data_IF_992647016338
#
_entry.id   IF_992647016338
#
_cell.length_a   1.000
_cell.length_b   1.000
_cell.length_c   1.000
_cell.angle_alpha   90.00
_cell.angle_beta   90.00
_cell.angle_gamma   90.00
#
_symmetry.space_group_name_H-M   'P 1'
#
loop_
_entity.id
_entity.type
_entity.pdbx_description
1 polymer ?
#
# COMPACT_ATOMS: atom_id res chain seq x y z
N UNK A 1 -4.66 29.81 -5.14
CA UNK A 1 -3.85 29.26 -6.61
C UNK A 1 -2.61 28.85 -6.06
N UNK A 2 -1.80 28.03 -7.08
CA UNK A 2 -0.77 27.53 -6.93
C UNK A 2 0.31 28.43 -7.71
N UNK A 3 1.30 28.62 -7.35
CA UNK A 3 2.51 29.06 -7.83
C UNK A 3 3.18 28.32 -9.18
N UNK A 4 3.35 29.09 -10.67
CA UNK A 4 3.66 28.80 -11.68
C UNK A 4 5.11 29.08 -12.00
N UNK A 5 5.50 30.01 -11.18
CA UNK A 5 7.37 29.76 -11.09
C UNK A 5 8.12 28.94 -10.31
N UNK A 6 8.74 28.47 -11.01
CA UNK A 6 9.07 27.15 -10.25
C UNK A 6 10.36 27.24 -8.96
N UNK A 7 10.39 28.47 -8.39
CA UNK A 7 11.30 28.68 -6.98
C UNK A 7 10.02 29.07 -5.96
N UNK A 8 8.54 29.82 -6.61
CA UNK A 8 7.95 29.84 -5.81
C UNK A 8 6.84 29.04 -5.73
N UNK A 9 6.97 27.69 -6.36
CA UNK A 9 6.52 26.43 -6.44
C UNK A 9 7.07 25.81 -5.16
N UNK A 10 8.83 25.85 -5.18
CA UNK A 10 9.48 24.84 -4.22
C UNK A 10 9.11 25.28 -3.33
N UNK A 11 8.91 26.95 -2.74
CA UNK A 11 8.81 27.26 -1.74
C UNK A 11 7.29 27.32 -1.44
N UNK A 12 6.77 27.01 -1.84
CA UNK A 12 5.31 26.56 -1.28
C UNK A 12 5.31 25.48 -1.11
N UNK A 13 5.86 24.37 -1.53
CA UNK A 13 5.90 22.75 -1.22
C UNK A 13 6.06 22.70 -0.01
N UNK A 14 7.56 23.41 0.79
CA UNK A 14 8.51 23.58 1.70
C UNK A 14 7.37 24.04 2.65
N UNK A 15 6.62 24.67 2.61
CA UNK A 15 5.94 25.83 3.61
C UNK A 15 4.63 25.18 4.21
N UNK A 16 3.93 24.24 2.58
CA UNK A 16 3.02 23.43 2.77
C UNK A 16 3.21 22.00 3.72
N UNK A 17 4.32 22.14 3.64
CA UNK A 17 4.57 20.56 4.33
C UNK A 17 5.30 20.56 5.95
N UNK A 18 5.46 21.49 6.07
CA UNK A 18 5.80 22.08 7.45
C UNK A 18 4.49 22.74 8.18
N UNK A 19 3.58 23.34 7.53
CA UNK A 19 2.43 23.34 7.92
C UNK A 19 1.58 22.00 8.60
N UNK A 20 1.77 20.84 7.36
CA UNK A 20 0.83 19.69 7.51
C UNK A 20 2.09 18.67 8.99
N UNK A 21 2.96 18.97 8.93
CA UNK A 21 3.97 18.13 9.86
C UNK A 21 3.64 18.92 10.95
N UNK A 22 3.38 20.37 11.21
CA UNK A 22 3.44 21.12 12.65
C UNK A 22 1.40 20.87 12.98
N UNK A 23 0.62 20.81 12.15
CA UNK A 23 -0.40 20.32 12.39
C UNK A 23 -0.73 18.92 13.46
N UNK A 24 -0.02 17.90 12.27
CA UNK A 24 -0.06 16.10 12.47
C UNK A 24 0.32 16.60 13.80
N UNK A 25 1.42 16.65 14.36
CA UNK A 25 2.30 16.94 15.92
C UNK A 25 1.41 17.55 16.56
N UNK A 26 0.84 18.56 16.48
CA UNK A 26 -0.11 19.16 17.51
C UNK A 26 -1.46 18.34 17.62
N UNK A 27 -1.68 17.42 16.72
CA UNK A 27 -3.14 16.86 16.86
C UNK A 27 -2.93 15.57 17.92
N UNK A 28 -1.49 14.66 17.57
CA UNK A 28 -0.85 13.46 18.16
C UNK A 28 -1.62 12.25 17.09
N UNK A 29 -0.86 11.05 17.55
CA UNK A 29 -1.10 10.10 16.43
C UNK A 29 -2.40 9.52 16.68
N UNK A 30 -3.01 9.32 17.56
CA UNK A 30 -4.59 8.91 18.11
C UNK A 30 -5.72 9.94 17.91
N UNK A 31 -5.54 11.16 17.75
CA UNK A 31 -6.58 12.20 17.13
C UNK A 31 -7.21 11.41 16.16
N UNK A 32 -8.30 11.77 16.33
CA UNK A 32 -9.14 11.54 15.23
C UNK A 32 -9.86 12.40 13.86
N UNK A 33 -9.65 12.07 12.78
CA UNK A 33 -9.86 12.49 11.65
C UNK A 33 -10.11 12.29 10.21
N UNK A 34 -11.10 13.07 10.02
CA UNK A 34 -11.79 12.36 8.67
C UNK A 34 -10.60 12.03 7.93
N UNK A 35 -10.96 10.99 6.78
CA UNK A 35 -10.37 10.29 6.06
C UNK A 35 -10.72 9.96 4.87
N UNK A 36 -10.15 9.38 3.62
CA UNK A 36 -11.24 8.70 2.79
C UNK A 36 -11.35 7.66 2.48
N UNK A 37 -10.88 6.74 3.33
CA UNK A 37 -11.27 5.47 3.90
C UNK A 37 -11.59 4.82 4.82
N UNK A 38 -12.90 5.29 5.12
CA UNK A 38 -13.54 4.96 6.53
C UNK A 38 -13.82 3.66 6.46
N UNK A 39 -14.16 2.99 5.42
CA UNK A 39 -14.56 1.03 5.48
C UNK A 39 -13.00 0.31 5.27
N UNK A 40 -11.98 0.89 5.32
CA UNK A 40 -10.83 -0.04 5.63
C UNK A 40 -10.41 -0.49 6.35
N UNK A 41 -9.25 -1.03 6.54
CA UNK A 41 -8.71 -1.53 7.78
C UNK A 41 -7.86 -0.31 8.53
N UNK A 42 -7.37 0.56 8.31
CA UNK A 42 -6.63 1.98 8.20
C UNK A 42 -7.29 2.51 9.61
N UNK A 43 -6.62 3.02 10.58
CA UNK A 43 -6.87 4.27 11.62
C UNK A 43 -7.33 5.38 10.76
N UNK A 44 -8.20 5.91 11.06
CA UNK A 44 -9.15 7.38 11.05
C UNK A 44 -8.55 7.85 11.85
N UNK A 45 -7.34 8.63 11.88
CA UNK A 45 -6.42 9.40 12.96
C UNK A 45 -5.40 9.89 12.19
N UNK A 46 -5.20 11.24 13.03
CA UNK A 46 -3.77 11.80 12.11
C UNK A 46 -2.65 10.67 12.07
N UNK A 47 -2.12 9.87 12.72
CA UNK A 47 -1.47 8.68 12.31
C UNK A 47 -1.78 8.16 11.35
N UNK A 48 -2.73 7.82 11.30
CA UNK A 48 -3.11 7.19 9.77
C UNK A 48 -2.75 7.73 8.75
N UNK A 49 -3.11 8.98 8.57
CA UNK A 49 -2.65 10.60 7.48
C UNK A 49 -1.16 10.33 7.73
N UNK A 50 -0.50 10.62 8.82
CA UNK A 50 1.08 10.52 8.80
C UNK A 50 1.66 9.59 8.19
N UNK A 51 1.45 8.03 8.24
CA UNK A 51 1.62 7.14 7.70
C UNK A 51 1.56 6.95 6.31
N UNK A 52 0.18 7.04 5.98
CA UNK A 52 -0.48 7.30 4.77
C UNK A 52 0.47 7.93 3.69
N UNK A 53 0.87 9.48 4.11
CA UNK A 53 1.71 10.61 3.94
C UNK A 53 3.15 10.15 3.66
N UNK A 54 3.93 9.31 4.05
CA UNK A 54 4.96 8.74 3.66
C UNK A 54 5.02 8.02 2.76
N UNK A 55 3.83 7.05 2.17
CA UNK A 55 3.63 6.33 1.02
C UNK A 55 3.89 7.12 -0.09
N UNK A 56 2.39 7.97 -0.35
CA UNK A 56 2.04 8.83 -0.99
C UNK A 56 3.44 9.25 -1.52
N UNK A 57 4.19 10.32 -0.34
CA UNK A 57 5.71 10.93 -0.84
C UNK A 57 6.63 9.81 -1.65
N UNK A 58 7.07 8.94 -0.84
CA UNK A 58 7.51 7.62 -1.39
C UNK A 58 7.82 7.69 -2.93
N UNK A 59 6.69 7.12 -3.17
CA UNK A 59 5.99 7.24 -4.63
C UNK A 59 6.01 7.76 -5.47
N UNK A 60 5.52 9.00 -5.30
CA UNK A 60 5.77 10.18 -6.17
C UNK A 60 7.02 10.91 -6.06
N UNK A 61 7.69 10.68 -5.28
CA UNK A 61 9.26 10.88 -5.67
C UNK A 61 9.83 10.09 -6.52
N UNK A 62 9.67 8.81 -6.34
CA UNK A 62 10.14 7.92 -7.89
C UNK A 62 9.41 8.55 -8.87
N UNK A 63 8.44 8.41 -8.87
CA UNK A 63 7.29 9.42 -10.26
C UNK A 63 8.30 10.12 -10.96
N UNK A 64 8.45 11.12 -9.90
CA UNK A 64 9.26 12.30 -10.42
C UNK A 64 10.92 12.15 -10.82
N UNK A 65 11.47 11.07 -10.46
CA UNK A 65 12.66 10.83 -10.76
C UNK A 65 12.63 10.10 -11.91
N UNK A 66 11.66 9.35 -12.06
CA UNK A 66 11.35 8.23 -12.87
C UNK A 66 11.44 9.10 -14.41
N UNK A 67 10.62 10.05 -14.56
CA UNK A 67 10.16 11.33 -15.21
C UNK A 67 11.37 12.10 -15.97
N UNK A 68 12.42 11.60 -14.84
CA UNK A 68 13.83 12.60 -15.13
C UNK A 68 14.77 11.17 -15.78
N UNK A 69 14.67 10.40 -15.85
CA UNK A 69 15.47 8.78 -15.79
C UNK A 69 16.13 8.34 -15.07
N UNK A 70 15.53 8.96 -13.85
CA UNK A 70 17.32 8.56 -12.77
C UNK A 70 16.18 7.83 -11.40
N UNK A 71 15.64 7.23 -11.34
CA UNK A 71 14.24 6.45 -10.31
C UNK A 71 15.64 5.89 -9.21
N UNK A 72 15.31 6.11 -8.29
CA UNK A 72 16.20 5.67 -7.02
C UNK A 72 15.04 4.27 -6.47
N UNK A 73 15.89 3.37 -5.79
CA UNK A 73 14.81 2.31 -4.76
C UNK A 73 14.40 3.10 -3.77
N UNK A 74 13.00 2.80 -3.42
CA UNK A 74 12.38 3.10 -2.30
C UNK A 74 12.88 2.94 -1.22
N UNK A 75 13.10 3.65 0.12
CA UNK A 75 13.75 3.34 1.54
C UNK A 75 12.81 1.88 2.01
N UNK A 76 14.48 0.71 2.24
CA UNK A 76 13.38 -0.30 2.82
C UNK A 76 12.76 -0.45 3.81
N UNK A 77 12.66 0.28 5.23
CA UNK A 77 11.83 0.28 5.70
C UNK A 77 10.74 1.04 5.57
N UNK A 78 10.46 2.33 4.92
CA UNK A 78 9.37 2.54 4.01
C UNK A 78 8.90 1.94 3.46
N UNK A 79 9.29 1.15 2.49
CA UNK A 79 8.55 0.07 1.39
C UNK A 79 7.88 -1.11 2.13
N UNK A 80 8.43 -1.39 3.35
CA UNK A 80 8.24 -2.40 4.21
C UNK A 80 6.44 -2.22 4.73
N UNK A 81 6.71 -0.97 5.48
CA UNK A 81 5.43 -0.25 5.97
C UNK A 81 4.24 -0.03 4.74
N UNK A 82 4.88 0.14 3.43
CA UNK A 82 3.93 0.54 2.44
C UNK A 82 3.69 -0.57 1.89
N UNK A 83 4.20 -1.80 1.65
CA UNK A 83 3.31 -2.94 1.40
C UNK A 83 1.68 -3.23 2.52
N UNK A 84 2.17 -2.99 3.91
CA UNK A 84 1.30 -3.35 4.58
C UNK A 84 -0.08 -1.93 4.62
N UNK A 85 0.52 -0.64 4.72
CA UNK A 85 -0.15 0.34 4.70
C UNK A 85 -1.24 0.17 3.59
N UNK A 86 -0.80 -0.32 1.85
CA UNK A 86 -1.74 -0.53 1.01
C UNK A 86 -2.45 -1.22 1.24
N UNK A 87 -2.10 -2.50 1.36
CA UNK A 87 -3.10 -3.29 1.91
C UNK A 87 -3.97 -3.34 2.61
N UNK A 88 -3.92 -3.12 3.94
CA UNK A 88 -4.67 -2.30 4.85
C UNK A 88 -5.52 -0.65 4.50
N UNK A 89 -5.47 0.22 3.77
CA UNK A 89 -6.02 1.31 3.66
C UNK A 89 -6.54 1.35 1.73
N UNK A 90 -5.93 0.39 0.96
CA UNK A 90 -6.38 0.62 -0.70
C UNK A 90 -7.48 -0.89 -0.61
N UNK A 91 -6.63 -1.48 -0.37
CA UNK A 91 -7.50 -2.99 -0.99
C UNK A 91 -8.09 -3.61 0.58
N UNK A 92 -8.01 -3.17 1.88
CA UNK A 92 -9.28 -3.92 2.06
C UNK A 92 -10.55 -3.17 2.66
N UNK A 93 -11.76 -3.65 2.63
CA UNK A 93 -12.97 -2.88 2.25
C UNK A 93 -13.88 -4.06 2.42
N UNK A 94 -15.97 -3.56 2.91
CA UNK A 94 -16.68 -4.84 2.60
C UNK A 94 -17.23 -4.72 1.56
N UNK A 95 -16.69 -3.90 0.36
CA UNK A 95 -17.29 -4.66 -1.15
C UNK A 95 -16.95 -5.97 -1.57
N UNK A 96 -18.08 -6.72 -1.64
CA UNK A 96 -18.27 -8.18 -2.43
C UNK A 96 -16.74 -8.33 -3.54
N UNK A 97 -16.12 -9.46 -3.12
CA UNK A 97 -14.97 -9.91 -4.53
C UNK A 97 -16.33 -10.42 -5.34
N UNK A 98 -16.28 -10.34 -6.46
CA UNK A 98 -17.09 -10.32 -7.76
C UNK A 98 -17.04 -11.94 -8.42
N UNK A 99 -15.94 -12.27 -7.65
CA UNK A 99 -15.50 -14.09 -7.86
C UNK A 99 -15.43 -14.94 -6.77
N UNK A 100 -14.92 -16.40 -7.33
CA UNK A 100 -14.67 -17.30 -6.14
C UNK A 100 -13.91 -16.93 -4.88
N UNK A 101 -14.03 -16.96 -3.84
CA UNK A 101 -13.42 -16.40 -2.58
C UNK A 101 -11.77 -17.21 -2.86
N UNK A 102 -10.76 -16.65 -2.44
CA UNK A 102 -9.36 -16.77 -2.77
C UNK A 102 -8.45 -15.88 -1.71
N UNK A 103 -6.96 -16.25 -1.69
CA UNK A 103 -5.98 -15.13 -1.14
C UNK A 103 -5.01 -15.03 -1.94
N UNK A 104 -4.55 -13.63 -1.25
CA UNK A 104 -3.20 -13.42 -2.83
C UNK A 104 -2.05 -13.09 -1.44
N UNK A 105 -1.19 -13.75 -1.52
CA UNK A 105 0.49 -13.61 -0.41
C UNK A 105 1.07 -12.91 -1.13
N UNK A 106 1.63 -11.59 -0.57
CA UNK A 106 2.40 -11.03 -0.91
C UNK A 106 3.95 -11.35 -0.23
N UNK A 107 4.89 -11.57 -0.96
CA UNK A 107 6.65 -12.13 0.16
C UNK A 107 7.42 -10.95 -0.55
N UNK A 108 7.93 -9.91 0.55
CA UNK A 108 9.07 -8.93 0.29
C UNK A 108 10.51 -10.11 0.77
N UNK A 109 11.32 -10.16 0.27
CA UNK A 109 12.52 -10.42 0.58
C UNK A 109 13.01 -9.65 1.26
N UNK A 110 12.73 -9.03 1.95
CA UNK A 110 13.07 -8.54 3.44
C UNK A 110 12.73 -9.13 4.81
N UNK A 111 11.73 -10.53 4.44
CA UNK A 111 10.96 -11.61 5.09
C UNK A 111 10.07 -10.94 5.75
N UNK A 112 9.37 -10.14 4.89
CA UNK A 112 7.94 -10.12 5.86
C UNK A 112 7.15 -10.83 4.55
N UNK A 113 5.94 -10.88 5.30
CA UNK A 113 4.81 -11.20 4.47
C UNK A 113 3.48 -10.95 4.73
N UNK A 114 2.19 -10.59 3.88
CA UNK A 114 1.66 -10.32 4.04
C UNK A 114 0.38 -11.09 3.06
N UNK A 115 -1.28 -11.17 4.00
CA UNK A 115 -2.34 -12.10 2.80
C UNK A 115 -3.45 -11.15 3.01
N UNK A 116 -3.87 -10.69 1.81
CA UNK A 116 -5.05 -10.48 1.24
C UNK A 116 -6.28 -11.42 1.35
N UNK A 117 -7.06 -11.75 1.94
CA UNK A 117 -8.25 -12.53 1.87
C UNK A 117 -9.14 -11.60 1.14
N UNK A 118 -10.09 -12.38 -0.24
CA UNK A 118 -11.44 -12.15 -0.71
C UNK A 118 -12.48 -12.72 -0.69
N UNK A 119 -13.61 -12.38 -0.58
CA UNK A 119 -14.77 -13.45 -0.51
C UNK A 119 -15.62 -12.05 -0.72
N UNK A 120 -17.08 -12.75 -0.73
CA UNK A 120 -18.33 -12.35 -0.36
C UNK A 120 -18.82 -11.01 0.67
N UNK A 121 -17.80 -10.73 1.71
CA UNK A 121 -17.81 -10.59 2.81
C UNK A 121 -17.05 -8.91 2.59
N UNK A 122 -16.23 -9.10 1.37
CA UNK A 122 -14.83 -8.42 1.19
C UNK A 122 -13.93 -8.12 0.99
N UNK A 123 -12.82 -7.57 1.30
CA UNK A 123 -11.12 -8.28 1.33
C UNK A 123 -10.22 -7.60 2.56
N UNK A 124 -10.11 -8.32 3.14
CA UNK A 124 -9.04 -8.04 4.89
C UNK A 124 -7.64 -8.48 4.18
N UNK A 125 -7.20 -7.51 5.14
CA UNK A 125 -5.56 -7.80 5.03
C UNK A 125 -4.68 -8.06 6.65
N UNK A 126 -4.29 -9.11 6.49
CA UNK A 126 -3.53 -9.39 7.69
C UNK A 126 -1.74 -9.76 7.65
N UNK A 127 -1.23 -9.52 8.32
CA UNK A 127 0.04 -10.49 8.26
C UNK A 127 0.51 -11.77 8.75
N UNK A 128 1.07 -12.39 7.83
CA UNK A 128 1.94 -13.57 7.73
C UNK A 128 2.58 -14.16 8.29
N UNK A 129 3.12 -14.64 9.42
CA UNK A 129 4.04 -14.99 10.31
C UNK A 129 5.00 -15.98 9.75
N UNK A 130 6.41 -15.63 10.24
CA UNK A 130 7.54 -16.27 9.48
C UNK A 130 6.97 -17.73 9.73
N UNK A 131 7.69 -18.44 8.91
CA UNK A 131 8.23 -19.83 8.99
C UNK A 131 8.39 -20.50 9.91
N UNK A 132 7.85 -21.17 10.84
CA UNK A 132 8.14 -21.95 12.34
C UNK A 132 7.54 -21.07 13.43
N UNK A 133 6.86 -20.12 13.35
CA UNK A 133 5.83 -19.62 14.61
C UNK A 133 4.58 -20.78 14.50
N UNK A 134 4.15 -21.46 15.63
CA UNK A 134 3.41 -22.28 16.01
C UNK A 134 1.84 -22.10 15.01
N UNK A 135 1.60 -23.08 14.40
CA UNK A 135 0.84 -23.86 13.32
C UNK A 135 -0.41 -23.44 14.08
N UNK A 136 -1.62 -23.41 13.32
CA UNK A 136 -2.92 -23.19 13.89
C UNK A 136 -3.96 -23.17 13.27
N UNK A 137 -3.62 -22.86 11.84
CA UNK A 137 -5.10 -23.33 10.66
C UNK A 137 -4.20 -23.64 9.17
N UNK A 138 -4.36 -24.63 8.74
CA UNK A 138 -4.01 -25.20 7.39
C UNK A 138 -4.66 -23.83 6.38
N UNK A 139 -3.46 -22.87 5.62
CA UNK A 139 -3.57 -22.14 4.87
C UNK A 139 -4.88 -22.67 4.21
N UNK A 140 -5.96 -21.89 4.24
CA UNK A 140 -6.78 -21.82 2.99
C UNK A 140 -5.92 -21.13 1.60
N UNK A 141 -6.51 -22.65 0.45
CA UNK A 141 -5.97 -22.41 -0.69
C UNK A 141 -5.48 -21.04 -1.54
N UNK A 142 -4.09 -20.42 -1.26
CA UNK A 142 -3.38 -19.36 -1.62
C UNK A 142 -3.56 -19.22 -3.30
N UNK A 143 -4.49 -18.24 -3.76
CA UNK A 143 -4.77 -18.27 -5.77
C UNK A 143 -4.04 -18.20 -5.93
N UNK A 144 -2.83 -16.90 -5.44
CA UNK A 144 -1.86 -16.41 -6.50
C UNK A 144 -0.89 -15.90 -5.14
N UNK A 145 0.69 -15.82 -5.56
CA UNK A 145 1.75 -14.95 -4.68
C UNK A 145 2.68 -14.52 -5.25
N UNK A 146 2.72 -13.28 -5.07
CA UNK A 146 3.51 -12.52 -5.32
C UNK A 146 4.99 -12.20 -4.75
N UNK A 147 6.35 -12.09 -5.54
CA UNK A 147 7.31 -12.11 -4.61
C UNK A 147 8.13 -10.61 -5.03
N UNK A 148 8.62 -10.05 -4.39
CA UNK A 148 10.27 -9.28 -4.84
C UNK A 148 10.45 -8.31 -3.61
N UNK A 149 11.64 -7.32 -3.98
CA UNK A 149 11.63 -6.71 -2.83
C UNK A 149 10.23 -5.42 -2.15
N UNK A 150 10.30 -5.15 -0.83
CA UNK A 150 9.44 -4.41 -0.21
C UNK A 150 9.14 -3.30 -1.13
N UNK A 151 9.91 -2.01 -2.00
CA UNK A 151 9.73 -1.45 -2.71
C UNK A 151 9.50 -2.05 -4.18
N UNK A 152 9.86 -3.03 -5.14
CA UNK A 152 9.21 -3.79 -5.99
C UNK A 152 7.51 -3.72 -5.60
N UNK A 153 7.41 -4.52 -4.78
CA UNK A 153 5.97 -5.05 -4.54
C UNK A 153 4.51 -3.85 -4.06
N UNK A 154 5.57 -2.41 -3.13
CA UNK A 154 4.30 -0.99 -3.91
C UNK A 154 4.67 -0.41 -4.79
N UNK A 155 5.87 -0.58 -5.73
CA UNK A 155 5.38 0.35 -6.56
C UNK A 155 4.29 -0.45 -7.68
N UNK A 156 4.84 -2.47 -7.30
CA UNK A 156 3.27 -2.87 -8.44
C UNK A 156 2.13 -2.61 -8.02
N UNK A 157 1.63 -2.74 -6.12
CA UNK A 157 0.73 -1.96 -5.63
C UNK A 157 0.31 -0.91 -6.49
N UNK A 158 1.12 0.18 -6.51
CA UNK A 158 0.56 1.31 -7.20
C UNK A 158 0.92 1.30 -8.73
N UNK A 159 0.40 0.35 -9.17
CA UNK A 159 0.52 0.40 -10.61
C UNK A 159 1.76 0.87 -11.42
N UNK A 160 2.91 0.79 -10.35
CA UNK A 160 4.98 1.25 -11.40
C UNK A 160 5.12 0.66 -11.96
N UNK A 161 5.22 -1.23 -11.68
CA UNK A 161 5.67 -1.62 -11.82
C UNK A 161 4.52 -2.90 -13.03
N UNK A 162 4.70 -3.50 -14.47
CA UNK A 162 3.98 -4.52 -14.25
C UNK A 162 4.15 -5.82 -13.56
N UNK A 163 3.01 -6.60 -14.11
CA UNK A 163 2.46 -8.26 -12.91
C UNK A 163 4.07 -8.82 -13.68
N UNK A 164 4.25 -8.94 -15.09
CA UNK A 164 5.35 -9.81 -15.39
C UNK A 164 7.07 -9.49 -15.12
N UNK A 165 6.84 -7.94 -13.92
CA UNK A 165 8.72 -7.94 -13.54
C UNK A 165 8.88 -8.68 -12.50
N UNK A 166 7.35 -9.07 -11.52
CA UNK A 166 7.74 -9.78 -10.31
C UNK A 166 7.38 -11.53 -10.31
N UNK A 167 8.37 -12.03 -9.80
CA UNK A 167 7.88 -13.61 -9.72
C UNK A 167 6.28 -13.55 -9.01
N UNK A 168 5.44 -14.35 -9.77
CA UNK A 168 4.11 -14.94 -9.37
C UNK A 168 3.84 -16.40 -9.54
N UNK A 169 3.18 -16.88 -7.83
CA UNK A 169 3.40 -18.34 -8.25
C UNK A 169 1.96 -18.53 -8.34
N UNK A 170 1.19 -20.02 -8.51
CA UNK A 170 -0.19 -20.27 -8.34
C UNK A 170 -1.19 -19.27 -10.25
N UNK A 171 -2.00 -18.99 -9.84
CA UNK A 171 -3.19 -18.33 -10.63
C UNK A 171 -2.62 -17.22 -10.98
N UNK A 172 -1.57 -16.28 -12.07
CA UNK A 172 -1.55 -15.27 -12.83
C UNK A 172 -2.73 -14.51 -13.17
N UNK A 173 -3.78 -15.05 -13.24
CA UNK A 173 -4.98 -14.60 -14.11
C UNK A 173 -5.98 -13.87 -13.20
N UNK A 174 -5.45 -14.06 -11.68
CA UNK A 174 -6.29 -13.95 -9.97
C UNK A 174 -5.32 -12.27 -9.74
N UNK A 175 -4.48 -12.36 -9.99
CA UNK A 175 -3.74 -10.58 -10.33
C UNK A 175 -4.30 -9.74 -11.15
N UNK A 176 -4.42 -10.38 -12.48
CA UNK A 176 -5.03 -9.25 -13.53
C UNK A 176 -6.53 -9.16 -13.19
N UNK A 177 -7.42 -9.57 -12.39
CA UNK A 177 -8.50 -9.87 -11.39
C UNK A 177 -8.42 -8.89 -10.34
N UNK A 178 -7.48 -9.34 -9.69
CA UNK A 178 -7.19 -8.27 -8.09
C UNK A 178 -7.13 -6.50 -8.56
N UNK A 179 -6.13 -6.92 -9.78
CA UNK A 179 -5.76 -5.08 -10.47
C UNK A 179 -7.32 -4.68 -10.87
N UNK A 180 -8.28 -5.59 -11.73
CA UNK A 180 -9.42 -4.59 -12.38
C UNK A 180 -10.50 -4.50 -11.53
N UNK A 181 -10.24 -4.79 -10.11
CA UNK A 181 -11.15 -5.06 -9.59
C UNK A 181 -11.55 -3.48 -8.88
N UNK A 182 -12.60 -2.76 -8.79
CA UNK A 182 -12.97 -1.68 -8.37
C UNK A 182 -14.23 -1.51 -7.13
N UNK A 183 -13.70 -1.75 -6.36
CA UNK A 183 -14.62 -1.76 -4.76
C UNK A 183 -15.56 -0.59 -5.05
N UNK A 184 -16.41 -0.93 -4.41
CA UNK A 184 -18.12 0.35 -4.86
C UNK A 184 -17.24 0.92 -3.24
N UNK A 185 -17.25 2.17 -3.34
CA UNK A 185 -16.86 3.23 -2.44
C UNK A 185 -18.00 3.61 -1.21
#
# INVERSE_FOLDING_TARGET
MLPREREALVAWLAASTQLLLGALRQAGPDSGCWTWWPASQSPQSAGGIARHRVQETSVHAYDAQAAVGAPQPLPAEAALDGVEEFLLTVCATPSPWPHEPTSFDFHAAEGRSWRLTVDGDGARATRVPAPGTTAGQAPDAVGASVHGTAGELVLFCYDRLPAGTLRVDGDAGLIDLLRAWEPEE
#
